data_IF_874634163445
#
_entry.id   IF_874634163445
#
_cell.length_a   1.000
_cell.length_b   1.000
_cell.length_c   1.000
_cell.angle_alpha   90.00
_cell.angle_beta   90.00
_cell.angle_gamma   90.00
#
_symmetry.space_group_name_H-M   'P 1'
#
loop_
_entity.id
_entity.type
_entity.pdbx_description
1 polymer ?
#
# COMPACT_ATOMS: atom_id res chain seq x y z
N UNK A 1 -14.17 1.17 -6.80
CA UNK A 1 -14.71 2.57 -5.69
C UNK A 1 -16.13 2.03 -5.80
N UNK A 2 -16.60 1.27 -6.84
CA UNK A 2 -18.16 1.24 -6.64
C UNK A 2 -18.81 0.22 -5.83
N UNK A 3 -18.64 -0.76 -5.68
CA UNK A 3 -18.88 -2.01 -4.92
C UNK A 3 -19.10 -1.61 -3.54
N UNK A 4 -18.18 -0.55 -2.90
CA UNK A 4 -18.04 -0.37 -1.25
C UNK A 4 -19.76 0.65 -1.67
N UNK A 5 -19.97 1.64 -1.99
CA UNK A 5 -20.87 2.46 -1.88
C UNK A 5 -22.61 1.44 -2.66
N UNK A 6 -22.06 0.29 -3.11
CA UNK A 6 -23.37 -0.47 -3.18
C UNK A 6 -23.74 -1.55 -2.14
N UNK A 7 -22.90 -2.31 -1.38
CA UNK A 7 -22.62 -2.87 0.02
C UNK A 7 -23.55 -1.96 0.94
N UNK A 8 -22.73 -0.57 0.38
CA UNK A 8 -23.59 0.67 1.97
C UNK A 8 -25.07 0.76 1.56
N UNK A 9 -25.67 0.10 0.80
CA UNK A 9 -26.82 0.09 0.67
C UNK A 9 -28.01 -0.95 0.80
N UNK A 10 -27.16 -2.15 0.69
CA UNK A 10 -27.76 -3.54 1.30
C UNK A 10 -27.30 -4.32 2.63
N UNK A 11 -26.47 -3.47 3.81
CA UNK A 11 -26.31 -4.08 4.78
C UNK A 11 -25.61 -3.02 5.48
N UNK A 12 -27.05 -3.55 6.69
CA UNK A 12 -27.59 -2.48 8.15
C UNK A 12 -26.21 -2.22 8.85
N UNK A 13 -25.36 -3.01 8.71
CA UNK A 13 -24.11 -2.99 9.31
C UNK A 13 -22.74 -2.27 8.56
N UNK A 14 -22.69 -2.20 7.28
CA UNK A 14 -21.91 -1.56 6.81
C UNK A 14 -21.90 0.04 7.36
N UNK A 15 -20.81 0.45 8.14
CA UNK A 15 -20.26 1.82 8.52
C UNK A 15 -19.69 2.32 7.79
N UNK A 16 -19.53 3.41 6.78
CA UNK A 16 -19.21 4.23 5.86
C UNK A 16 -18.10 5.08 6.68
N UNK A 17 -16.63 4.14 7.17
CA UNK A 17 -16.12 5.19 7.94
C UNK A 17 -14.88 6.48 6.81
N UNK A 18 -14.94 6.27 5.48
CA UNK A 18 -14.19 7.08 5.01
C UNK A 18 -13.20 6.44 3.99
N UNK A 19 -13.07 5.34 4.80
CA UNK A 19 -12.16 4.63 4.23
C UNK A 19 -11.54 4.33 3.18
N UNK A 20 -10.81 4.44 1.94
CA UNK A 20 -10.59 3.90 0.32
C UNK A 20 -10.53 2.29 0.50
N UNK A 21 -9.55 1.78 1.46
CA UNK A 21 -9.21 0.28 1.40
C UNK A 21 -9.98 -0.15 2.86
N UNK A 22 -11.21 -0.99 2.71
CA UNK A 22 -11.83 -1.65 3.94
C UNK A 22 -11.35 -3.14 3.93
N UNK A 23 -11.44 -3.63 4.34
CA UNK A 23 -11.76 -5.17 4.57
C UNK A 23 -13.24 -5.43 4.39
N UNK A 24 -13.80 -6.93 4.44
CA UNK A 24 -14.96 -7.00 4.15
C UNK A 24 -16.14 -6.65 4.98
N UNK A 25 -15.40 -6.50 6.10
CA UNK A 25 -16.39 -6.31 7.41
C UNK A 25 -15.87 -4.50 7.78
N UNK A 26 -15.74 -3.80 6.71
CA UNK A 26 -15.95 -2.61 6.60
C UNK A 26 -14.76 -1.97 7.60
N UNK A 27 -14.09 -2.47 8.14
CA UNK A 27 -12.60 -1.41 8.91
C UNK A 27 -11.28 -1.80 8.09
N UNK A 28 -10.88 -0.88 8.34
CA UNK A 28 -9.27 -0.34 8.15
C UNK A 28 -8.50 -1.69 7.89
N UNK A 29 -7.97 -1.78 6.43
CA UNK A 29 -7.05 -3.17 6.16
C UNK A 29 -6.25 -3.31 7.60
N UNK A 30 -5.36 -4.44 8.36
CA UNK A 30 -4.98 -4.57 8.80
C UNK A 30 -3.45 -4.50 7.96
N UNK A 31 -2.38 -4.36 8.54
CA UNK A 31 -0.82 -3.72 7.37
C UNK A 31 -0.58 -5.43 7.45
N UNK A 32 -0.60 -6.33 8.40
CA UNK A 32 -0.14 -7.97 8.41
C UNK A 32 -1.15 -8.50 6.90
N UNK A 33 -2.30 -8.17 7.34
CA UNK A 33 -2.85 -8.74 6.00
C UNK A 33 -2.33 -8.38 5.02
N UNK A 34 -2.35 -7.15 4.70
CA UNK A 34 -1.51 -6.44 3.53
C UNK A 34 -0.20 -7.48 3.21
N UNK A 35 0.82 -7.40 3.92
CA UNK A 35 1.92 -8.00 4.00
C UNK A 35 1.97 -9.66 3.57
N UNK A 36 0.62 -10.34 4.19
CA UNK A 36 0.53 -11.79 4.06
C UNK A 36 0.19 -11.71 2.29
N UNK A 37 -0.54 -10.87 1.61
CA UNK A 37 -0.80 -10.73 0.32
C UNK A 37 0.14 -10.60 -0.63
N UNK A 38 1.00 -9.74 -0.13
CA UNK A 38 1.95 -9.39 -0.70
C UNK A 38 3.00 -10.74 -0.88
N UNK A 39 2.88 -11.53 0.23
CA UNK A 39 3.82 -12.26 0.25
C UNK A 39 3.16 -13.52 -0.66
N UNK A 40 1.81 -14.18 -0.35
CA UNK A 40 1.14 -14.93 -1.47
C UNK A 40 1.48 -14.11 -3.55
N UNK A 41 1.82 -13.26 -3.47
CA UNK A 41 2.22 -12.41 -4.64
C UNK A 41 3.04 -12.87 -5.30
N UNK A 42 4.09 -12.70 -4.29
CA UNK A 42 5.92 -13.08 -4.26
C UNK A 42 6.18 -14.10 -4.61
N UNK A 43 5.55 -14.82 -3.93
CA UNK A 43 5.62 -16.95 -4.15
C UNK A 43 4.95 -17.14 -5.50
N UNK A 44 3.98 -16.37 -6.03
CA UNK A 44 3.44 -16.64 -7.48
C UNK A 44 4.79 -16.14 -8.28
N UNK A 45 4.81 -15.08 -7.82
CA UNK A 45 5.98 -14.34 -9.15
C UNK A 45 7.29 -15.34 -8.39
N UNK A 46 8.48 -15.24 -9.78
CA UNK A 46 9.97 -15.67 -9.51
C UNK A 46 10.76 -14.80 -8.42
N UNK A 47 9.82 -13.88 -7.90
CA UNK A 47 10.20 -13.19 -6.48
C UNK A 47 11.14 -14.27 -5.81
N UNK A 48 12.66 -14.54 -5.02
CA UNK A 48 12.87 -15.21 -4.33
C UNK A 48 13.31 -14.04 -2.60
N UNK A 49 12.73 -12.97 -2.89
CA UNK A 49 13.20 -11.80 -2.19
C UNK A 49 11.93 -11.98 -0.86
N UNK A 50 12.10 -11.30 0.45
CA UNK A 50 10.95 -10.89 1.18
C UNK A 50 10.85 -9.54 0.67
N UNK A 51 9.44 -9.31 0.05
CA UNK A 51 8.73 -8.26 0.22
C UNK A 51 7.87 -7.67 0.91
N UNK A 52 7.43 -6.24 1.71
CA UNK A 52 6.85 -5.67 2.17
C UNK A 52 6.43 -4.47 1.92
N UNK A 53 5.34 -3.97 2.66
CA UNK A 53 5.48 -2.55 2.23
C UNK A 53 6.04 -1.82 2.33
N UNK A 54 7.19 -1.80 3.59
CA UNK A 54 8.25 -0.81 3.25
C UNK A 54 9.21 -1.25 1.78
N UNK A 55 9.35 -2.54 1.45
CA UNK A 55 10.26 -2.92 0.05
C UNK A 55 9.51 -1.62 -0.89
N UNK A 56 8.35 -1.95 -1.12
CA UNK A 56 7.67 -1.57 -1.94
C UNK A 56 7.79 -0.07 -2.54
N UNK A 57 7.60 0.84 -1.09
CA UNK A 57 8.28 1.81 -1.02
C UNK A 57 9.38 2.69 -1.63
N UNK A 58 10.48 1.66 -1.01
CA UNK A 58 11.84 1.66 -1.26
C UNK A 58 12.08 1.44 -3.12
N UNK A 59 11.25 0.55 -3.75
CA UNK A 59 11.51 0.44 -5.31
C UNK A 59 10.60 1.66 -5.63
N UNK A 60 9.35 2.14 -5.30
CA UNK A 60 8.67 3.45 -5.89
C UNK A 60 9.93 4.51 -6.20
N UNK A 61 10.42 4.77 -4.67
CA UNK A 61 11.74 5.83 -4.65
C UNK A 61 12.93 5.26 -5.84
N UNK A 62 13.36 4.53 -6.25
CA UNK A 62 14.24 3.73 -6.97
C UNK A 62 13.98 3.97 -7.71
N UNK A 63 12.66 3.70 -8.63
CA UNK A 63 12.22 4.04 -9.85
C UNK A 63 11.98 5.29 -10.10
N UNK A 64 11.53 6.15 -9.38
CA UNK A 64 11.47 7.61 -9.28
C UNK A 64 13.01 8.34 -9.97
N UNK A 65 13.53 7.81 -8.74
CA UNK A 65 15.08 8.26 -8.96
C UNK A 65 15.67 7.69 -10.58
N UNK A 66 15.58 6.61 -10.52
CA UNK A 66 16.18 5.87 -12.07
C UNK A 66 15.38 6.45 -13.50
N UNK A 67 14.06 7.44 -13.37
CA UNK A 67 13.13 7.89 -13.89
C UNK A 67 13.96 9.20 -14.49
N UNK A 68 14.65 9.76 -13.41
CA UNK A 68 15.86 11.07 -12.95
C UNK A 68 14.69 12.36 -12.42
N UNK A 69 13.65 11.51 -12.07
CA UNK A 69 12.59 12.74 -11.43
C UNK A 69 13.44 13.63 -10.10
N UNK A 70 13.36 14.94 -9.71
CA UNK A 70 14.33 15.78 -9.10
C UNK A 70 13.64 15.31 -7.71
N UNK A 71 15.11 14.99 -6.92
CA UNK A 71 15.00 14.61 -5.70
C UNK A 71 13.90 15.46 -4.63
N UNK A 72 13.54 16.53 -4.73
CA UNK A 72 12.72 17.51 -4.19
C UNK A 72 11.31 17.13 -4.54
N UNK A 73 11.02 16.67 -5.51
CA UNK A 73 9.29 15.67 -6.14
C UNK A 73 9.44 14.76 -5.37
N UNK A 74 10.74 14.28 -5.65
CA UNK A 74 10.56 12.78 -5.05
C UNK A 74 10.05 12.73 -2.89
N UNK A 75 11.26 13.55 -2.20
CA UNK A 75 10.53 14.21 -1.05
C UNK A 75 9.22 14.62 -0.60
N UNK A 76 9.00 15.17 -2.09
CA UNK A 76 7.38 15.85 -1.62
C UNK A 76 6.23 14.79 -1.96
N UNK A 77 6.76 13.95 -2.80
CA UNK A 77 5.41 12.56 -2.87
C UNK A 77 5.49 11.47 -1.68
N UNK A 78 6.66 11.70 -1.15
CA UNK A 78 6.60 10.27 -0.43
C UNK A 78 6.93 10.80 1.00
N UNK A 79 6.59 12.08 1.43
CA UNK A 79 6.87 12.57 3.22
C UNK A 79 7.73 11.51 3.95
N UNK A 80 9.02 11.68 3.80
CA UNK A 80 10.20 10.87 3.76
C UNK A 80 10.74 11.89 5.69
N UNK A 81 10.50 11.49 6.86
CA UNK A 81 11.31 11.38 7.52
C UNK A 81 12.13 10.34 7.95
N UNK A 82 12.48 8.94 7.15
CA UNK A 82 12.47 7.82 7.86
C UNK A 82 14.13 7.55 7.13
N UNK A 83 14.26 7.84 5.38
CA UNK A 83 14.85 6.36 4.67
C UNK A 83 16.57 7.23 5.00
N UNK A 84 17.00 8.10 5.63
CA UNK A 84 18.38 8.37 5.89
C UNK A 84 18.96 7.11 7.60
N UNK A 85 18.29 7.09 7.70
CA UNK A 85 18.42 6.13 8.88
C UNK A 85 19.18 4.86 8.18
N UNK A 86 19.00 4.17 7.13
CA UNK A 86 18.96 2.54 7.32
C UNK A 86 20.36 2.25 5.72
N UNK A 87 20.95 3.57 5.10
CA UNK A 87 22.23 3.21 4.37
C UNK A 87 23.33 3.87 6.00
#
# INVERSE_FOLDING_TARGET
>A
MLENKKENQWNDKFIDRGYIFTNTACSSIDLNKVNNIIKEATDISSISKRVTTHTLRHTHISTLAQLGINLKAIQYRELVTVIIKQL
#
